data_IF_773634316330
#
_entry.id   IF_773634316330
#
_cell.length_a   1.000
_cell.length_b   1.000
_cell.length_c   1.000
_cell.angle_alpha   90.00
_cell.angle_beta   90.00
_cell.angle_gamma   90.00
#
_symmetry.space_group_name_H-M   'P 1'
#
loop_
_entity.id
_entity.type
_entity.pdbx_description
1 polymer ?
#
# COMPACT_ATOMS: atom_id res chain seq x y z
N UNK A 1 -35.94 -2.75 36.09
CA UNK A 1 -35.62 -1.23 35.35
C UNK A 1 -34.58 -0.97 34.45
N UNK A 2 -34.66 -1.82 33.26
CA UNK A 2 -33.08 -2.71 32.65
C UNK A 2 -33.20 -0.61 31.31
N UNK A 3 -32.52 0.22 31.95
CA UNK A 3 -32.09 1.20 30.91
C UNK A 3 -31.28 0.49 29.62
N UNK A 4 -31.72 0.31 28.40
CA UNK A 4 -30.65 -0.10 27.71
C UNK A 4 -30.59 1.46 26.92
N UNK A 5 -29.30 2.09 27.16
CA UNK A 5 -28.44 3.18 26.62
C UNK A 5 -28.88 3.30 25.01
N UNK A 6 -29.72 3.88 24.64
CA UNK A 6 -29.16 3.84 23.08
C UNK A 6 -28.58 4.75 22.42
N UNK A 7 -27.04 4.81 22.46
CA UNK A 7 -26.08 5.66 22.23
C UNK A 7 -26.99 6.02 20.49
N UNK A 8 -26.53 7.29 20.85
CA UNK A 8 -27.39 7.50 19.13
C UNK A 8 -26.23 7.76 18.18
N UNK A 9 -26.69 7.65 16.59
CA UNK A 9 -25.47 7.16 16.03
C UNK A 9 -24.89 8.65 15.94
N UNK A 10 -25.28 9.70 16.05
CA UNK A 10 -24.89 11.23 16.08
C UNK A 10 -23.75 11.27 17.39
N UNK A 11 -23.66 10.62 18.59
CA UNK A 11 -23.25 10.73 19.67
C UNK A 11 -21.69 9.63 19.07
N UNK A 12 -22.02 8.49 18.79
CA UNK A 12 -21.05 7.76 17.92
C UNK A 12 -19.78 7.85 17.37
N UNK A 13 -20.58 9.15 15.83
CA UNK A 13 -19.24 9.83 15.07
C UNK A 13 -18.53 11.26 16.03
N UNK A 14 -19.47 11.68 17.36
CA UNK A 14 -18.89 12.75 17.59
C UNK A 14 -17.75 11.58 18.62
N UNK A 15 -17.80 11.09 19.07
CA UNK A 15 -16.72 10.16 19.84
C UNK A 15 -15.40 9.68 18.92
N UNK A 16 -15.60 9.28 18.00
CA UNK A 16 -14.85 8.69 16.79
C UNK A 16 -14.10 10.09 16.44
N UNK A 17 -14.83 11.11 16.27
CA UNK A 17 -13.90 12.54 15.61
C UNK A 17 -13.11 13.46 16.78
N UNK A 18 -13.49 13.42 18.21
CA UNK A 18 -12.80 13.57 19.09
C UNK A 18 -11.27 12.75 19.41
N UNK A 19 -11.98 11.22 19.23
CA UNK A 19 -10.64 10.08 19.21
C UNK A 19 -9.58 10.66 18.18
N UNK A 20 -9.99 10.74 16.97
CA UNK A 20 -9.20 10.88 15.57
C UNK A 20 -8.29 12.53 15.99
N UNK A 21 -9.15 13.37 16.32
CA UNK A 21 -8.46 14.46 16.68
C UNK A 21 -7.05 14.39 17.78
N UNK A 22 -7.42 14.01 19.03
CA UNK A 22 -6.72 13.87 19.75
C UNK A 22 -5.64 12.81 19.27
N UNK A 23 -5.73 11.56 18.99
CA UNK A 23 -4.82 10.60 17.96
C UNK A 23 -3.45 11.08 17.27
N UNK A 24 -4.69 12.40 16.41
CA UNK A 24 -3.15 12.93 15.66
C UNK A 24 -2.51 14.17 15.71
N UNK A 25 -2.95 14.27 17.09
CA UNK A 25 -2.30 15.43 17.78
C UNK A 25 -0.99 14.88 18.36
N UNK A 26 -1.41 13.78 19.29
CA UNK A 26 -0.17 12.77 19.85
C UNK A 26 0.53 12.54 18.71
N UNK A 27 0.05 11.66 17.91
CA UNK A 27 1.32 10.96 16.89
C UNK A 27 2.14 11.90 15.99
N UNK A 28 1.61 13.71 16.08
CA UNK A 28 2.22 14.46 15.43
C UNK A 28 3.05 15.26 16.40
N UNK A 29 3.36 14.93 17.58
CA UNK A 29 3.78 15.50 19.09
C UNK A 29 4.82 14.62 18.93
N UNK A 30 4.61 13.22 19.04
CA UNK A 30 5.50 11.74 19.09
C UNK A 30 4.93 12.06 20.26
N UNK A 31 4.22 11.72 21.43
CA UNK A 31 3.53 11.83 22.30
C UNK A 31 2.46 10.25 22.21
N UNK A 32 3.36 9.16 22.66
CA UNK A 32 2.91 7.96 22.80
C UNK A 32 1.67 7.84 24.51
N UNK A 33 2.25 8.68 25.39
CA UNK A 33 1.44 8.20 26.24
C UNK A 33 -0.15 9.01 26.26
N UNK A 34 -0.07 10.11 25.22
CA UNK A 34 -1.08 10.81 24.49
C UNK A 34 -1.84 9.84 23.89
N UNK A 35 -1.35 9.38 23.07
CA UNK A 35 -2.03 8.72 21.57
C UNK A 35 -2.91 7.07 22.25
N UNK A 36 -2.12 6.51 23.17
CA UNK A 36 -2.91 5.65 24.49
C UNK A 36 -3.99 6.19 25.00
N UNK A 37 -3.78 7.12 25.67
CA UNK A 37 -5.11 7.93 26.96
C UNK A 37 -6.01 8.44 25.53
N UNK A 38 -5.73 8.72 23.89
CA UNK A 38 -7.12 9.55 23.34
C UNK A 38 -7.69 7.53 22.48
N UNK A 39 -6.83 7.03 22.41
CA UNK A 39 -7.34 5.34 22.21
C UNK A 39 -8.39 4.95 23.15
N UNK A 40 -7.48 4.61 24.08
CA UNK A 40 -8.40 4.07 25.22
C UNK A 40 -9.66 4.69 26.32
N UNK A 41 -9.53 6.22 25.80
CA UNK A 41 -10.70 6.66 26.50
C UNK A 41 -11.50 6.44 25.51
N UNK A 42 -11.49 6.22 23.97
CA UNK A 42 -12.79 6.03 23.39
C UNK A 42 -13.56 4.87 23.30
N UNK A 43 -12.45 3.42 24.10
CA UNK A 43 -12.99 2.47 24.09
C UNK A 43 -13.54 2.25 25.17
N UNK A 44 -13.28 3.25 26.40
CA UNK A 44 -13.63 3.00 27.81
C UNK A 44 -15.31 4.00 27.62
N UNK A 45 -15.41 4.77 26.76
CA UNK A 45 -16.56 5.42 26.64
C UNK A 45 -17.98 4.58 25.81
N UNK A 46 -17.35 3.48 25.23
CA UNK A 46 -18.23 2.67 24.25
C UNK A 46 -17.94 2.58 23.52
N UNK A 47 -16.96 3.09 22.48
CA UNK A 47 -16.68 3.38 21.10
C UNK A 47 -16.09 1.36 20.75
N UNK A 48 -16.93 1.00 19.97
CA UNK A 48 -16.30 -0.46 19.04
C UNK A 48 -15.13 -0.33 18.49
N UNK A 49 -14.47 -1.46 18.77
CA UNK A 49 -12.84 -1.93 18.68
C UNK A 49 -12.35 -1.50 17.10
N UNK A 50 -13.96 -1.98 16.25
CA UNK A 50 -13.19 -1.94 14.60
C UNK A 50 -13.53 -1.08 14.53
N UNK A 51 -14.51 0.18 15.43
CA UNK A 51 -14.62 1.38 14.70
C UNK A 51 -12.84 1.73 14.89
N UNK A 52 -12.84 2.25 16.23
CA UNK A 52 -11.73 2.73 16.56
C UNK A 52 -10.28 2.05 15.89
N UNK A 53 -10.25 1.20 15.68
CA UNK A 53 -8.64 0.30 14.42
C UNK A 53 -9.20 1.34 13.07
N UNK A 54 -10.52 1.18 12.44
CA UNK A 54 -10.08 1.61 10.93
C UNK A 54 -11.15 2.80 10.61
N UNK A 55 -11.30 3.79 11.76
CA UNK A 55 -12.08 4.94 11.82
C UNK A 55 -11.27 6.24 12.73
N UNK A 56 -10.53 5.39 13.35
CA UNK A 56 -9.65 6.52 14.02
C UNK A 56 -7.98 6.16 13.87
N UNK A 57 -7.70 5.22 13.72
CA UNK A 57 -5.72 4.48 13.56
C UNK A 57 -5.62 5.15 12.11
N UNK A 58 -6.45 3.81 11.79
CA UNK A 58 -6.55 3.50 9.88
C UNK A 58 -6.25 5.12 9.38
N UNK A 59 -7.48 5.94 10.01
CA UNK A 59 -7.90 7.73 9.06
C UNK A 59 -6.93 8.05 9.48
N UNK A 60 -6.37 8.23 10.73
CA UNK A 60 -5.33 9.31 11.41
C UNK A 60 -3.26 8.57 10.56
N UNK A 61 -3.69 7.72 9.97
CA UNK A 61 -2.13 7.14 9.57
C UNK A 61 -2.44 7.77 7.96
N UNK A 62 -3.70 7.52 7.26
CA UNK A 62 -3.83 8.18 6.01
C UNK A 62 -3.50 9.42 5.84
N UNK A 63 -4.03 10.29 7.08
CA UNK A 63 -3.64 12.10 7.03
C UNK A 63 -2.04 11.60 7.13
N UNK A 64 -1.54 11.06 8.01
CA UNK A 64 0.20 10.76 8.23
C UNK A 64 0.80 10.70 7.14
N UNK A 65 0.15 9.73 6.08
CA UNK A 65 0.76 9.73 4.49
C UNK A 65 0.36 11.02 3.60
N UNK A 66 -0.82 11.39 3.69
CA UNK A 66 -0.99 12.81 2.68
C UNK A 66 0.15 13.38 3.46
N UNK A 67 0.17 14.08 4.90
CA UNK A 67 1.09 15.30 5.86
C UNK A 67 2.62 14.85 4.84
N UNK A 68 2.79 13.67 4.99
CA UNK A 68 4.42 13.28 4.22
C UNK A 68 4.40 13.34 2.80
N UNK A 69 3.35 13.18 2.08
CA UNK A 69 3.45 13.01 0.65
C UNK A 69 3.30 15.06 0.39
N UNK A 70 2.64 15.71 0.94
CA UNK A 70 3.18 17.48 1.02
C UNK A 70 4.21 17.83 2.06
N UNK A 71 4.99 17.18 2.28
CA UNK A 71 6.43 18.00 2.80
C UNK A 71 6.23 18.60 4.16
N UNK A 72 5.19 18.02 4.57
CA UNK A 72 4.74 18.67 5.87
C UNK A 72 5.04 17.63 7.40
N UNK A 73 5.40 16.55 6.60
CA UNK A 73 6.00 15.69 7.59
C UNK A 73 6.85 14.99 6.90
N UNK A 74 8.48 14.97 7.84
CA UNK A 74 9.70 14.42 7.51
C UNK A 74 9.31 12.92 7.80
N UNK A 75 9.56 12.08 6.93
CA UNK A 75 10.39 10.46 6.78
C UNK A 75 9.97 10.06 8.52
N UNK A 76 10.70 10.80 9.18
CA UNK A 76 11.53 10.52 10.55
C UNK A 76 10.12 10.58 11.52
N UNK A 77 8.73 11.62 10.99
CA UNK A 77 7.93 11.81 11.97
C UNK A 77 6.96 11.13 11.26
N UNK A 78 6.40 10.53 10.21
CA UNK A 78 5.99 9.35 9.72
C UNK A 78 6.27 7.91 10.37
N UNK A 79 7.03 7.66 10.50
CA UNK A 79 8.47 6.42 10.99
C UNK A 79 7.73 6.41 12.77
N UNK A 80 7.65 7.60 13.17
CA UNK A 80 7.80 7.61 14.49
C UNK A 80 5.98 7.67 14.91
N UNK A 81 5.00 8.20 13.93
CA UNK A 81 3.55 7.88 13.94
C UNK A 81 3.27 6.84 13.94
N UNK A 82 3.73 5.90 12.56
CA UNK A 82 3.59 4.34 12.50
C UNK A 82 3.70 3.17 13.61
N UNK A 83 5.06 3.77 14.10
CA UNK A 83 5.74 2.79 15.33
C UNK A 83 4.70 3.61 16.52
N UNK A 84 4.10 4.27 16.92
CA UNK A 84 3.22 4.58 18.22
C UNK A 84 2.02 3.82 17.49
N UNK A 85 1.14 3.77 16.30
CA UNK A 85 0.17 3.30 16.56
C UNK A 85 -0.03 1.61 16.20
N UNK A 86 1.69 1.41 16.01
CA UNK A 86 1.76 -0.61 16.24
C UNK A 86 1.79 -0.75 17.62
N UNK A 87 2.15 0.16 18.27
CA UNK A 87 1.98 0.05 19.95
C UNK A 87 0.45 0.03 20.72
N UNK A 88 0.13 1.13 19.75
CA UNK A 88 -0.85 1.26 20.82
C UNK A 88 -2.40 0.23 20.23
N UNK A 89 -2.59 -0.67 18.89
CA UNK A 89 -3.05 -1.53 18.45
C UNK A 89 -2.45 -2.81 19.28
N UNK A 90 -1.01 -3.00 20.02
CA UNK A 90 -0.49 -4.22 20.45
C UNK A 90 -1.01 -4.31 22.02
N UNK A 91 -1.23 -2.60 22.74
CA UNK A 91 -2.00 -3.07 23.67
C UNK A 91 -3.42 -2.99 23.64
N UNK A 92 -4.31 -2.83 22.51
CA UNK A 92 -5.83 -2.81 22.45
C UNK A 92 -6.02 -4.52 22.02
N UNK A 93 -4.86 -4.89 21.44
CA UNK A 93 -5.33 -6.13 21.59
C UNK A 93 -4.99 -7.26 23.05
N UNK A 94 -4.95 -6.53 24.21
CA UNK A 94 -4.98 -7.11 25.26
C UNK A 94 -5.85 -6.69 26.33
N UNK A 95 -6.35 -5.35 25.88
CA UNK A 95 -7.26 -4.55 26.44
C UNK A 95 -9.09 -5.43 27.04
N UNK A 96 -9.65 -6.36 26.05
CA UNK A 96 -10.89 -6.76 25.96
C UNK A 96 -9.90 -8.29 25.86
N UNK A 97 -10.92 -9.39 26.69
CA UNK A 97 -10.65 -10.74 26.08
C UNK A 97 -11.16 -10.95 24.78
N UNK A 98 -10.41 -11.79 23.85
CA UNK A 98 -11.14 -12.26 22.53
C UNK A 98 -12.00 -12.84 22.95
N UNK A 99 -12.95 -12.96 21.91
CA UNK A 99 -13.78 -13.85 21.94
C UNK A 99 -13.43 -14.99 22.11
N UNK A 100 -13.48 -16.05 22.34
CA UNK A 100 -13.00 -18.06 21.92
C UNK A 100 -12.77 -18.37 20.64
N UNK A 101 -12.00 -18.20 20.08
CA UNK A 101 -11.73 -18.52 18.89
C UNK A 101 -12.73 -19.61 17.87
N UNK A 102 -13.62 -19.12 17.16
CA UNK A 102 -14.40 -20.01 16.61
C UNK A 102 -13.99 -21.66 15.96
N UNK A 103 -14.65 -22.40 15.68
CA UNK A 103 -14.15 -23.68 15.24
C UNK A 103 -13.82 -23.93 13.90
N UNK A 104 -14.25 -22.32 13.07
CA UNK A 104 -13.86 -22.53 11.77
C UNK A 104 -11.81 -22.22 11.66
N UNK A 105 -11.35 -23.03 10.58
CA UNK A 105 -10.06 -23.29 10.71
C UNK A 105 -8.84 -21.99 10.64
N UNK A 106 -7.48 -21.68 10.81
CA UNK A 106 -6.85 -20.56 11.31
C UNK A 106 -6.81 -19.86 9.97
N UNK A 107 -6.67 -18.60 10.39
CA UNK A 107 -6.39 -17.52 9.31
C UNK A 107 -4.79 -17.05 8.70
N UNK A 108 -3.96 -17.31 8.10
CA UNK A 108 -2.45 -16.57 8.55
C UNK A 108 -2.76 -15.34 7.31
N UNK A 109 -2.49 -14.24 8.19
CA UNK A 109 -2.51 -13.04 7.14
C UNK A 109 -0.88 -12.49 7.19
N UNK A 110 -0.47 -12.00 6.19
CA UNK A 110 0.82 -11.73 5.86
C UNK A 110 1.00 -10.89 4.84
N UNK A 111 2.21 -9.80 4.35
CA UNK A 111 2.57 -9.15 3.74
C UNK A 111 2.99 -9.68 2.28
N UNK A 112 3.08 -9.33 1.21
CA UNK A 112 3.60 -9.87 0.10
C UNK A 112 5.58 -10.35 -0.17
N UNK A 113 6.03 -10.52 -0.76
CA UNK A 113 7.75 -10.19 -0.94
C UNK A 113 7.65 -8.98 -1.17
N UNK A 114 8.71 -8.29 -0.58
CA UNK A 114 9.09 -6.45 -0.65
C UNK A 114 8.39 -5.67 -0.06
N UNK A 115 7.07 -6.45 0.37
CA UNK A 115 6.34 -5.62 0.54
C UNK A 115 6.43 -4.92 2.51
N UNK A 116 6.50 -3.90 2.76
CA UNK A 116 7.19 -3.43 4.13
C UNK A 116 5.74 -2.61 4.85
N UNK A 117 4.95 -2.20 4.36
CA UNK A 117 3.57 -1.72 4.67
C UNK A 117 2.98 -2.65 6.00
N UNK A 118 3.18 -3.08 6.57
CA UNK A 118 2.46 -4.23 7.52
C UNK A 118 1.28 -3.87 8.33
N UNK A 119 1.55 -2.07 8.64
CA UNK A 119 0.21 -1.72 9.24
C UNK A 119 -1.37 -1.90 9.19
N UNK A 120 -1.74 -1.94 7.49
CA UNK A 120 -2.55 -3.04 7.15
C UNK A 120 -3.51 -3.86 7.29
N UNK A 121 -2.25 -5.23 7.16
CA UNK A 121 -2.62 -6.47 7.81
C UNK A 121 -2.35 -6.53 9.21
N UNK A 122 -1.48 -5.38 9.58
CA UNK A 122 -1.69 -5.83 11.46
C UNK A 122 -3.02 -4.77 12.00
N UNK A 123 -3.65 -4.08 11.11
CA UNK A 123 -5.25 -4.00 11.27
C UNK A 123 -5.95 -4.66 11.01
N UNK A 124 -5.86 -5.50 9.92
CA UNK A 124 -6.92 -6.90 9.25
C UNK A 124 -7.08 -8.10 10.22
N UNK A 125 -5.89 -8.05 11.02
CA UNK A 125 -5.53 -9.11 11.88
C UNK A 125 -6.15 -9.00 13.78
N UNK A 126 -6.12 -7.95 13.86
CA UNK A 126 -6.92 -7.60 15.03
C UNK A 126 -8.44 -7.40 14.55
N UNK A 127 -9.26 -7.17 13.50
CA UNK A 127 -10.25 -7.00 12.71
C UNK A 127 -10.73 -8.81 12.98
N UNK A 128 -10.09 -9.07 12.51
CA UNK A 128 -10.40 -10.74 12.19
C UNK A 128 -10.55 -11.11 14.01
N UNK A 129 -9.64 -11.76 14.50
CA UNK A 129 -9.36 -11.74 16.19
C UNK A 129 -10.95 -11.36 17.14
N UNK A 130 -11.01 -9.71 16.29
CA UNK A 130 -12.54 -9.49 16.99
C UNK A 130 -13.91 -10.12 16.83
N UNK A 131 -13.36 -10.33 15.50
CA UNK A 131 -14.50 -11.58 14.91
C UNK A 131 -14.88 -12.73 14.80
N UNK A 132 -14.17 -13.12 15.84
CA UNK A 132 -13.43 -14.95 16.48
C UNK A 132 -12.78 -15.55 15.72
N UNK A 133 -11.94 -14.76 14.83
CA UNK A 133 -11.09 -15.65 14.14
C UNK A 133 -9.79 -15.96 14.60
N UNK A 134 -9.19 -17.26 14.53
CA UNK A 134 -7.59 -17.73 14.85
C UNK A 134 -6.72 -17.39 14.24
N UNK A 135 -6.17 -15.84 14.08
CA UNK A 135 -5.16 -15.73 13.82
C UNK A 135 -3.60 -16.24 13.59
N UNK A 136 -2.80 -16.14 12.83
CA UNK A 136 -1.28 -16.16 12.60
C UNK A 136 -1.03 -14.88 11.71
N UNK A 137 -0.53 -13.86 12.68
CA UNK A 137 -0.19 -13.25 11.82
C UNK A 137 1.49 -12.89 11.52
N UNK A 138 1.90 -12.90 10.27
CA UNK A 138 3.72 -13.23 9.96
C UNK A 138 4.00 -11.47 10.02
N UNK A 139 3.71 -10.69 9.62
CA UNK A 139 4.36 -9.51 9.48
C UNK A 139 4.53 -9.01 7.61
N UNK A 140 5.38 -8.18 8.30
CA UNK A 140 5.80 -7.80 6.41
C UNK A 140 6.72 -8.42 6.04
N UNK A 141 6.94 -8.18 4.49
CA UNK A 141 8.52 -8.92 3.65
C UNK A 141 7.94 -10.45 4.14
N UNK A 142 7.19 -11.26 3.58
CA UNK A 142 6.94 -12.57 4.15
C UNK A 142 7.77 -13.27 2.41
N UNK A 143 9.32 -13.75 2.06
CA UNK A 143 9.19 -14.45 1.32
C UNK A 143 7.99 -15.61 0.78
N UNK A 144 8.23 -15.74 -0.32
CA UNK A 144 6.98 -16.55 -1.36
C UNK A 144 7.53 -18.45 -0.52
N UNK A 145 8.71 -18.70 -0.54
CA UNK A 145 9.32 -20.15 -0.56
C UNK A 145 9.24 -19.96 1.34
N UNK A 146 8.95 -19.94 1.93
CA UNK A 146 9.23 -19.06 3.64
C UNK A 146 7.44 -19.49 3.86
N UNK A 147 7.02 -18.37 3.11
CA UNK A 147 5.26 -18.64 3.27
C UNK A 147 4.34 -19.85 3.12
N UNK A 148 5.46 -20.64 2.09
CA UNK A 148 4.48 -21.78 1.44
C UNK A 148 4.84 -22.99 2.40
N UNK A 149 6.82 -22.94 3.28
CA UNK A 149 7.31 -23.77 4.02
C UNK A 149 5.94 -23.33 5.32
N UNK A 150 5.81 -22.44 5.80
CA UNK A 150 4.68 -21.99 6.74
C UNK A 150 3.50 -22.38 7.03
N UNK A 151 3.20 -22.10 5.84
CA UNK A 151 1.58 -22.66 5.16
C UNK A 151 1.34 -24.26 5.26
N UNK A 152 2.10 -25.00 5.06
CA UNK A 152 2.19 -26.61 5.47
C UNK A 152 2.31 -26.87 6.59
N UNK A 153 3.22 -26.44 7.72
CA UNK A 153 3.23 -26.72 8.78
C UNK A 153 1.84 -26.36 9.84
N UNK A 154 1.44 -25.18 9.33
CA UNK A 154 0.13 -24.47 9.84
C UNK A 154 -1.42 -24.61 9.30
N UNK A 155 -1.34 -25.48 8.32
CA UNK A 155 -2.66 -25.92 7.65
C UNK A 155 -4.25 -24.91 7.98
N UNK A 156 -3.49 -23.43 7.57
CA UNK A 156 -4.14 -22.23 7.75
C UNK A 156 -5.91 -23.12 6.73
N UNK A 157 -6.91 -22.63 7.52
CA UNK A 157 -8.36 -22.28 6.41
C UNK A 157 -7.81 -21.18 5.04
N UNK A 158 -7.48 -20.53 5.41
CA UNK A 158 -7.30 -19.37 4.22
C UNK A 158 -5.82 -18.63 4.27
N UNK A 159 -5.15 -17.90 3.62
CA UNK A 159 -4.27 -16.85 3.68
C UNK A 159 -4.49 -15.71 2.97
N UNK A 160 -4.38 -14.87 4.19
CA UNK A 160 -5.46 -13.64 3.85
C UNK A 160 -3.82 -12.61 3.84
N UNK A 161 -3.26 -12.18 2.21
CA UNK A 161 -2.35 -11.31 1.44
C UNK A 161 -2.38 -10.10 1.61
N UNK A 162 -1.46 -9.17 1.71
CA UNK A 162 -1.76 -8.05 2.01
C UNK A 162 -0.70 -7.18 1.00
N UNK A 163 -0.89 -5.87 0.12
CA UNK A 163 0.03 -5.73 0.05
C UNK A 163 -0.48 -4.36 -0.45
N UNK A 164 0.14 -2.93 -0.47
CA UNK A 164 0.21 -1.44 -0.77
C UNK A 164 0.20 -1.03 -2.11
N UNK A 165 1.16 -1.24 -2.09
CA UNK A 165 2.29 -0.96 -3.86
C UNK A 165 2.31 -1.72 -4.44
N UNK A 166 1.38 -1.07 -6.01
CA UNK A 166 1.51 -2.00 -7.22
C UNK A 166 2.72 -2.76 -7.67
N UNK A 167 3.83 -2.29 -7.27
CA UNK A 167 5.08 -2.88 -7.89
C UNK A 167 5.40 -4.36 -7.17
N UNK A 168 4.59 -4.23 -5.96
CA UNK A 168 4.45 -5.89 -5.52
C UNK A 168 3.87 -6.64 -6.18
N UNK A 169 2.78 -6.31 -7.47
CA UNK A 169 1.89 -7.47 -7.75
C UNK A 169 2.47 -7.87 -8.69
N UNK A 170 3.78 -8.44 -9.19
CA UNK A 170 4.48 -9.36 -9.59
C UNK A 170 4.39 -10.72 -8.74
N UNK A 171 5.39 -10.27 -7.30
CA UNK A 171 5.41 -10.97 -6.02
C UNK A 171 4.15 -11.34 -5.74
N UNK A 172 3.07 -11.00 -5.57
CA UNK A 172 1.68 -11.06 -5.08
C UNK A 172 1.36 -12.28 -6.32
N UNK A 173 1.27 -11.90 -7.10
CA UNK A 173 0.96 -13.54 -7.84
C UNK A 173 1.52 -14.85 -7.73
N UNK A 174 2.98 -14.12 -7.84
CA UNK A 174 3.71 -15.81 -7.53
C UNK A 174 3.91 -16.54 -6.23
N UNK A 175 3.28 -15.61 -5.10
CA UNK A 175 2.68 -16.27 -3.94
C UNK A 175 0.94 -16.75 -3.99
N UNK A 176 0.14 -15.83 -4.96
CA UNK A 176 -1.33 -16.30 -4.58
C UNK A 176 -1.18 -17.80 -5.44
N UNK A 177 -0.19 -17.93 -6.80
CA UNK A 177 -0.06 -19.24 -7.30
C UNK A 177 0.54 -20.58 -6.86
N UNK A 178 1.39 -20.02 -6.24
CA UNK A 178 1.91 -21.03 -5.19
C UNK A 178 1.18 -21.75 -4.29
N UNK A 179 0.19 -20.55 -3.36
CA UNK A 179 -0.43 -20.65 -2.38
C UNK A 179 -1.31 -21.55 -2.80
N UNK A 180 -2.27 -21.38 -3.90
CA UNK A 180 -3.16 -22.16 -4.51
C UNK A 180 -3.06 -23.68 -5.09
N UNK A 181 -1.41 -23.72 -5.71
CA UNK A 181 -1.07 -24.77 -5.55
C UNK A 181 -0.83 -26.36 -4.82
N UNK A 182 -1.04 -25.52 -3.62
CA UNK A 182 -1.17 -26.39 -2.30
C UNK A 182 -2.57 -26.51 -1.68
N UNK A 183 -3.34 -25.99 -2.27
CA UNK A 183 -5.06 -26.45 -2.52
C UNK A 183 -5.18 -25.26 -0.93
N UNK A 184 -4.52 -24.15 -0.96
CA UNK A 184 -4.93 -22.94 0.49
C UNK A 184 -5.69 -21.75 -0.70
N UNK A 185 -6.80 -21.16 -0.43
CA UNK A 185 -7.39 -20.36 -1.00
C UNK A 185 -6.64 -19.29 0.07
N UNK A 186 -6.81 -17.67 -1.50
CA UNK A 186 -6.40 -16.86 -0.84
C UNK A 186 -6.91 -15.68 -1.16
N UNK A 187 -6.96 -14.80 0.00
CA UNK A 187 -7.83 -13.76 -0.27
C UNK A 187 -6.87 -12.52 -0.37
N UNK A 188 -6.81 -11.93 -1.04
CA UNK A 188 -5.98 -10.39 -0.97
C UNK A 188 -6.89 -9.45 -0.81
N UNK A 189 -5.97 -8.07 -0.54
CA UNK A 189 -6.31 -6.78 0.05
C UNK A 189 -5.35 -5.58 0.03
N UNK A 190 -6.18 -4.47 -0.01
CA UNK A 190 -4.76 -3.42 -0.08
C UNK A 190 -4.74 -2.64 -1.30
N UNK A 191 -3.82 -1.59 -1.02
CA UNK A 191 -4.52 -0.59 -2.45
C UNK A 191 -3.44 -1.00 -3.40
N UNK A 192 -2.58 -1.73 -3.35
CA UNK A 192 -2.04 -2.71 -4.40
C UNK A 192 -3.10 -3.02 -5.69
N UNK A 193 -3.49 -3.25 -5.18
CA UNK A 193 -5.04 -4.74 -6.04
C UNK A 193 -6.25 -3.45 -6.74
N UNK A 194 -6.15 -2.11 -6.50
CA UNK A 194 -7.00 -1.00 -6.94
C UNK A 194 -8.34 -1.09 -6.39
N UNK A 195 -8.65 -0.25 -6.31
CA UNK A 195 -10.16 -0.06 -5.09
C UNK A 195 -11.60 -0.74 -6.00
N UNK A 196 -11.61 -1.18 -6.64
CA UNK A 196 -12.24 -2.64 -7.61
C UNK A 196 -11.88 -3.81 -7.75
N UNK A 197 -10.64 -4.07 -6.94
CA UNK A 197 -9.88 -5.24 -7.12
C UNK A 197 -9.64 -5.56 -8.02
N UNK A 198 -9.38 -4.96 -9.37
CA UNK A 198 -8.95 -5.20 -10.88
C UNK A 198 -7.55 -6.30 -10.96
N UNK A 199 -6.67 -5.95 -10.04
CA UNK A 199 -5.65 -6.90 -10.21
C UNK A 199 -6.18 -7.82 -9.73
N UNK A 200 -6.91 -7.76 -8.23
CA UNK A 200 -6.67 -9.02 -7.20
C UNK A 200 -7.44 -10.49 -8.70
N UNK A 201 -8.41 -9.92 -9.21
CA UNK A 201 -9.10 -10.63 -10.43
C UNK A 201 -8.14 -10.95 -11.29
N UNK A 202 -7.09 -10.31 -11.99
CA UNK A 202 -6.17 -10.31 -12.75
C UNK A 202 -5.09 -11.74 -13.04
N UNK A 203 -4.64 -11.42 -11.57
CA UNK A 203 -3.64 -12.20 -10.97
C UNK A 203 -4.85 -13.71 -10.13
N UNK A 204 -5.81 -14.02 -10.93
CA UNK A 204 -6.19 -15.36 -10.03
C UNK A 204 -6.75 -15.56 -8.93
N UNK A 205 -6.46 -14.02 -7.96
CA UNK A 205 -6.88 -14.45 -6.13
C UNK A 205 -8.44 -14.97 -6.14
N UNK A 206 -8.73 -15.77 -5.39
CA UNK A 206 -9.95 -16.48 -4.63
C UNK A 206 -11.02 -16.00 -4.49
N UNK A 207 -10.61 -14.61 -3.63
CA UNK A 207 -11.17 -13.55 -3.62
C UNK A 207 -10.36 -12.24 -3.22
N UNK A 208 -10.74 -10.74 -2.87
CA UNK A 208 -10.83 -9.98 -3.38
C UNK A 208 -11.36 -8.80 -2.02
N UNK A 209 -11.35 -8.55 -1.22
CA UNK A 209 -11.52 -7.68 -0.18
C UNK A 209 -11.07 -5.83 0.06
N UNK A 210 -12.00 -5.00 -0.12
CA UNK A 210 -11.75 -3.37 -0.05
C UNK A 210 -11.25 -3.35 1.23
N UNK A 211 -11.76 -4.00 2.19
CA UNK A 211 -11.20 -3.56 3.78
C UNK A 211 -11.46 -4.58 4.42
N UNK A 212 -11.02 -4.51 5.85
CA UNK A 212 -10.92 -5.63 7.05
C UNK A 212 -11.83 -6.22 7.51
N UNK A 213 -13.31 -4.92 7.09
CA UNK A 213 -15.04 -6.09 7.51
C UNK A 213 -15.27 -6.63 6.75
N UNK A 214 -14.85 -6.14 5.00
CA UNK A 214 -15.33 -7.14 4.15
C UNK A 214 -14.54 -8.38 3.91
N UNK A 215 -13.58 -8.35 4.34
CA UNK A 215 -12.52 -9.82 4.31
C UNK A 215 -13.14 -10.75 4.93
N UNK A 216 -12.97 -9.89 6.58
CA UNK A 216 -14.17 -10.53 7.21
C UNK A 216 -15.29 -11.31 7.12
N UNK A 217 -16.23 -10.58 6.64
CA UNK A 217 -17.72 -11.02 5.86
C UNK A 217 -17.28 -12.03 5.09
N UNK A 218 -16.23 -12.04 4.30
CA UNK A 218 -16.15 -13.08 3.20
C UNK A 218 -15.75 -14.61 3.71
N UNK A 219 -14.57 -14.46 4.40
CA UNK A 219 -14.02 -15.62 5.30
C UNK A 219 -15.27 -15.87 6.32
N UNK A 220 -16.78 -15.09 6.63
CA UNK A 220 -17.75 -15.56 7.36
C UNK A 220 -18.89 -16.85 6.61
N UNK A 221 -18.34 -16.19 5.38
CA UNK A 221 -19.24 -17.00 4.48
C UNK A 221 -18.59 -17.96 3.63
N UNK A 222 -17.18 -18.36 4.25
CA UNK A 222 -16.22 -19.42 3.48
C UNK A 222 -15.75 -19.10 2.28
N UNK A 223 -14.50 -19.67 1.98
CA UNK A 223 -13.70 -20.27 0.83
C UNK A 223 -13.89 -21.16 -0.04
N UNK A 224 -14.03 -21.54 -1.25
CA UNK A 224 -13.73 -22.76 -1.70
C UNK A 224 -12.10 -23.24 -1.53
N UNK A 225 -11.49 -24.02 -1.35
CA UNK A 225 -10.33 -24.27 -1.66
C UNK A 225 -10.36 -24.87 -3.16
N UNK A 226 -8.83 -24.33 -3.78
CA UNK A 226 -8.27 -24.48 -5.29
C UNK A 226 -8.27 -25.84 -5.38
N UNK A 227 -8.50 -26.58 -6.29
CA UNK A 227 -8.32 -28.14 -6.98
C UNK A 227 -6.64 -28.18 -6.22
N UNK A 228 -6.23 -29.18 -6.00
CA UNK A 228 -4.81 -29.22 -5.87
C UNK A 228 -4.33 -29.93 -7.57
N UNK A 229 -2.81 -29.39 -7.75
CA UNK A 229 -2.79 -29.63 -9.23
C UNK A 229 -2.50 -28.99 -10.29
N UNK A 230 -3.31 -28.46 -10.36
CA UNK A 230 -4.02 -27.08 -11.38
C UNK A 230 -2.71 -26.00 -10.82
N UNK A 231 -1.31 -26.45 -11.47
CA UNK A 231 0.03 -25.68 -11.53
C UNK A 231 -0.51 -25.13 -12.77
N UNK A 232 -0.70 -23.46 -12.06
CA UNK A 232 -0.88 -22.23 -13.46
C UNK A 232 0.24 -21.74 -13.68
N UNK A 233 1.18 -21.49 -15.08
CA UNK A 233 2.36 -20.83 -15.34
C UNK A 233 1.58 -19.25 -15.30
N UNK A 234 2.31 -18.20 -15.01
CA UNK A 234 2.48 -16.85 -14.68
C UNK A 234 1.52 -16.07 -16.21
N UNK A 235 2.54 -16.89 -17.46
CA UNK A 235 2.10 -16.64 -18.82
C UNK A 235 0.35 -17.43 -19.21
N UNK A 236 0.09 -17.82 -18.39
CA UNK A 236 -1.14 -18.80 -18.73
C UNK A 236 -2.18 -17.59 -18.12
N UNK A 237 -1.73 -16.84 -17.17
CA UNK A 237 -2.87 -15.80 -16.48
C UNK A 237 -2.62 -14.93 -16.98
N UNK A 238 -1.41 -14.44 -18.04
CA UNK A 238 -0.63 -12.80 -18.31
C UNK A 238 -0.26 -13.11 -19.83
N UNK A 239 -0.96 -13.66 -20.57
CA UNK A 239 -0.42 -13.93 -22.05
C UNK A 239 0.24 -12.67 -23.01
N UNK A 240 0.45 -11.25 -22.60
CA UNK A 240 0.80 -10.18 -22.62
C UNK A 240 2.29 -10.48 -22.70
N UNK A 241 2.79 -11.21 -21.42
CA UNK A 241 4.05 -10.85 -20.69
C UNK A 241 5.12 -12.08 -22.06
N UNK A 242 4.04 -12.49 -23.13
CA UNK A 242 5.17 -13.62 -23.63
C UNK A 242 5.54 -12.71 -24.72
N UNK A 243 5.74 -11.39 -25.13
CA UNK A 243 7.09 -10.26 -25.20
C UNK A 243 7.99 -10.43 -24.82
N UNK A 244 8.30 -10.83 -23.80
CA UNK A 244 9.07 -10.57 -22.71
C UNK A 244 9.04 -8.86 -22.39
N UNK A 245 9.07 -8.00 -22.56
CA UNK A 245 9.48 -6.49 -22.65
C UNK A 245 9.64 -6.21 -20.65
N UNK A 246 8.48 -6.84 -20.01
CA UNK A 246 8.68 -6.78 -18.73
C UNK A 246 9.67 -7.77 -18.11
N UNK A 247 10.13 -8.74 -18.59
CA UNK A 247 11.26 -9.28 -18.08
C UNK A 247 12.73 -9.08 -18.47
N UNK A 248 12.90 -8.06 -19.76
CA UNK A 248 13.54 -7.30 -20.09
C UNK A 248 14.14 -6.67 -19.47
N UNK A 249 13.05 -5.59 -19.23
CA UNK A 249 13.10 -4.34 -18.32
C UNK A 249 13.62 -4.21 -17.08
N UNK A 250 12.85 -5.17 -16.16
CA UNK A 250 13.07 -5.80 -14.95
C UNK A 250 14.59 -6.43 -14.99
N UNK A 251 15.21 -7.31 -15.88
CA UNK A 251 16.34 -7.46 -15.88
C UNK A 251 17.28 -6.30 -16.30
N UNK A 252 17.24 -5.64 -16.73
CA UNK A 252 18.26 -4.13 -17.09
C UNK A 252 17.99 -2.75 -16.00
N UNK A 253 17.16 -3.57 -15.30
CA UNK A 253 16.99 -2.18 -13.95
C UNK A 253 18.15 -1.21 -13.63
N UNK A 254 19.05 -2.39 -12.62
CA UNK A 254 20.22 -1.30 -13.04
C UNK A 254 20.87 -0.67 -14.08
N UNK A 255 21.30 -1.25 -15.29
CA UNK A 255 21.24 -0.49 -16.57
C UNK A 255 20.64 0.77 -16.44
N UNK A 256 19.46 0.43 -16.62
CA UNK A 256 18.71 1.90 -17.04
C UNK A 256 18.67 2.64 -16.06
N UNK A 257 18.80 2.44 -15.16
CA UNK A 257 18.89 3.33 -13.76
C UNK A 257 20.38 4.35 -13.70
N UNK A 258 21.33 3.84 -14.12
CA UNK A 258 22.44 4.34 -14.26
C UNK A 258 22.48 4.86 -15.50
N UNK A 259 22.10 4.66 -16.74
CA UNK A 259 22.37 5.16 -18.17
C UNK A 259 21.45 6.21 -17.73
N UNK A 260 20.35 6.33 -17.72
CA UNK A 260 19.19 7.47 -16.89
C UNK A 260 19.62 8.49 -16.52
N UNK A 261 20.64 8.42 -15.30
CA UNK A 261 20.93 9.04 -14.54
C UNK A 261 22.48 9.70 -14.97
N UNK A 262 22.93 8.92 -16.02
CA UNK A 262 24.31 9.78 -16.34
C UNK A 262 23.26 10.72 -17.67
N UNK A 263 22.22 10.28 -18.47
CA UNK A 263 21.36 10.79 -19.35
C UNK A 263 20.69 12.39 -18.60
N UNK A 264 20.61 12.36 -17.39
CA UNK A 264 20.43 13.19 -16.45
C UNK A 264 21.00 14.31 -16.31
N UNK A 265 22.41 14.10 -15.58
CA UNK A 265 23.40 14.68 -15.51
C UNK A 265 24.35 15.56 -16.79
N UNK A 266 23.97 14.82 -17.58
CA UNK A 266 24.55 15.75 -19.12
C UNK A 266 23.19 16.39 -19.29
N UNK A 267 21.93 16.49 -19.60
CA UNK A 267 21.32 17.52 -19.99
C UNK A 267 20.43 18.53 -18.89
N UNK A 268 20.99 18.08 -17.45
CA UNK A 268 20.47 19.42 -16.36
C UNK A 268 21.70 19.55 -15.80
N UNK A 269 22.40 21.13 -16.13
CA UNK A 269 23.39 21.42 -16.10
C UNK A 269 23.78 21.55 -13.68
N UNK A 270 22.47 21.54 -13.43
CA UNK A 270 22.26 21.88 -12.34
C UNK A 270 22.65 20.73 -11.22
N UNK A 271 22.41 19.29 -11.85
CA UNK A 271 22.86 17.92 -11.59
C UNK A 271 24.60 18.07 -11.33
N UNK A 272 24.87 18.68 -12.15
CA UNK A 272 26.34 18.77 -11.87
C UNK A 272 26.98 19.09 -10.74
N UNK A 273 26.50 20.07 -9.93
CA UNK A 273 26.32 20.49 -8.47
C UNK A 273 25.70 19.81 -6.94
N UNK A 274 25.22 18.23 -7.64
CA UNK A 274 24.73 17.37 -6.86
C UNK A 274 26.00 16.80 -5.80
N UNK A 275 25.64 16.87 -4.71
CA UNK A 275 26.29 15.93 -3.41
C UNK A 275 25.83 14.66 -3.64
N UNK A 276 27.07 13.70 -3.64
CA UNK A 276 26.31 12.24 -3.74
C UNK A 276 25.00 11.76 -3.27
N UNK A 277 24.62 12.35 -1.88
CA UNK A 277 23.64 11.87 -1.15
C UNK A 277 22.16 12.19 -2.37
N UNK A 278 22.58 13.18 -3.10
CA UNK A 278 21.52 13.83 -3.67
C UNK A 278 21.37 13.05 -5.12
N UNK A 279 22.98 12.54 -5.62
CA UNK A 279 22.66 11.60 -6.65
C UNK A 279 22.35 10.59 -6.23
N UNK A 280 22.50 9.79 -5.37
CA UNK A 280 22.04 8.76 -4.97
C UNK A 280 20.29 8.29 -4.57
N UNK A 281 19.81 9.80 -3.96
CA UNK A 281 17.89 9.89 -4.17
C UNK A 281 17.63 9.86 -5.51
N UNK A 282 18.55 11.12 -6.44
CA UNK A 282 17.61 10.58 -7.52
C UNK A 282 17.73 9.16 -8.60
N UNK A 283 18.99 8.26 -8.03
CA UNK A 283 19.17 6.86 -8.64
C UNK A 283 17.91 6.37 -7.96
N UNK A 284 17.67 6.54 -6.68
CA UNK A 284 16.27 5.79 -6.25
C UNK A 284 14.87 5.98 -7.02
N UNK A 285 14.82 7.29 -6.81
CA UNK A 285 13.80 8.13 -7.73
C UNK A 285 13.46 7.58 -9.04
N UNK A 286 14.74 7.27 -9.62
CA UNK A 286 14.51 6.35 -11.16
C UNK A 286 14.00 5.07 -11.06
N UNK A 287 14.72 4.78 -9.83
CA UNK A 287 14.76 3.43 -9.81
C UNK A 287 12.78 3.02 -9.33
N UNK A 288 12.67 3.82 -8.67
CA UNK A 288 10.82 3.39 -8.40
C UNK A 288 9.89 3.76 -9.56
N UNK A 289 10.59 5.09 -10.56
CA UNK A 289 10.11 5.10 -12.13
C UNK A 289 10.25 3.84 -12.80
N UNK A 290 11.46 3.08 -12.83
CA UNK A 290 11.54 2.14 -14.12
C UNK A 290 10.46 0.62 -13.26
N UNK A 291 10.59 0.44 -11.75
CA UNK A 291 9.63 -0.33 -11.29
C UNK A 291 7.91 -0.56 -11.61
N UNK A 292 7.59 1.01 -11.44
CA UNK A 292 5.83 1.27 -11.76
C UNK A 292 5.77 1.30 -13.02
N UNK A 293 7.11 1.25 -13.63
CA UNK A 293 7.13 1.15 -15.26
C UNK A 293 7.05 -0.43 -15.47
N UNK A 294 7.36 -1.08 -14.91
CA UNK A 294 7.66 -2.43 -14.72
C UNK A 294 5.91 -3.01 -14.60
N UNK A 295 5.55 -2.78 -13.20
CA UNK A 295 3.79 -2.81 -12.84
C UNK A 295 3.44 -2.38 -14.03
N UNK A 296 3.26 -1.84 -14.56
CA UNK A 296 2.10 -1.14 -15.72
C UNK A 296 2.41 -2.26 -16.56
N UNK A 297 3.54 -2.57 -16.98
CA UNK A 297 4.04 -3.80 -18.08
C UNK A 297 3.53 -5.03 -17.59
N UNK A 298 3.29 -5.41 -16.78
CA UNK A 298 3.10 -6.81 -15.65
C UNK A 298 1.86 -7.00 -15.91
N UNK A 299 1.18 -5.90 -15.61
CA UNK A 299 -0.66 -5.54 -15.32
C UNK A 299 -1.67 -5.11 -17.16
N UNK A 300 -0.56 -5.12 -17.75
CA UNK A 300 -0.92 -3.89 -18.80
C UNK A 300 -2.01 -3.19 -18.12
N UNK A 301 -1.48 -2.07 -17.26
CA UNK A 301 -2.77 -1.06 -16.74
C UNK A 301 -1.49 0.03 -16.64
N UNK A 302 -1.94 1.15 -17.67
CA UNK A 302 -1.39 2.36 -17.80
C UNK A 302 -0.91 3.20 -16.94
N UNK A 303 -2.34 3.07 -16.51
CA UNK A 303 -3.07 4.02 -14.82
C UNK A 303 -1.89 4.01 -13.88
N UNK A 304 -1.62 2.82 -13.89
CA UNK A 304 -0.55 2.78 -12.63
C UNK A 304 1.19 3.27 -12.54
N UNK A 305 1.28 3.33 -14.39
CA UNK A 305 2.69 4.74 -14.28
C UNK A 305 2.18 5.75 -14.39
N UNK A 306 1.15 6.46 -15.04
CA UNK A 306 0.72 7.61 -15.35
C UNK A 306 0.24 8.35 -13.66
N UNK A 307 -0.52 7.65 -13.33
CA UNK A 307 -0.82 7.59 -11.73
C UNK A 307 0.29 8.69 -10.86
N UNK A 308 1.20 7.17 -10.97
CA UNK A 308 2.55 7.20 -10.18
C UNK A 308 3.23 8.70 -10.38
N UNK A 309 3.34 8.84 -11.86
CA UNK A 309 4.32 10.10 -12.20
C UNK A 309 3.31 11.12 -11.94
N UNK A 310 2.29 11.45 -11.97
CA UNK A 310 1.24 12.59 -11.57
C UNK A 310 1.67 12.90 -10.34
N UNK A 311 1.31 11.68 -9.30
CA UNK A 311 1.56 11.67 -7.73
C UNK A 311 2.90 12.08 -7.39
N UNK A 312 3.51 11.33 -8.22
CA UNK A 312 5.05 12.29 -7.96
C UNK A 312 5.34 13.23 -8.53
N UNK A 313 4.85 13.89 -9.33
CA UNK A 313 4.72 15.80 -9.59
C UNK A 313 4.55 16.48 -8.30
N UNK A 314 3.66 15.79 -8.17
CA UNK A 314 2.52 16.59 -6.67
C UNK A 314 3.57 16.58 -5.66
N UNK A 315 4.50 15.69 -5.44
CA UNK A 315 5.42 15.33 -4.18
C UNK A 315 6.83 15.96 -4.37
N UNK A 316 6.86 15.98 -5.90
CA UNK A 316 8.29 16.71 -5.95
C UNK A 316 8.19 18.51 -5.86
N UNK A 317 6.73 18.69 -6.43
CA UNK A 317 6.30 20.31 -6.41
C UNK A 317 6.11 20.95 -4.87
N UNK A 318 5.38 20.46 -3.82
CA UNK A 318 5.33 20.13 -2.44
C UNK A 318 6.72 20.19 -1.60
N UNK A 319 7.91 19.87 -2.53
CA UNK A 319 9.20 19.57 -1.95
C UNK A 319 9.80 20.91 -2.83
N UNK A 320 9.62 21.61 -3.77
CA UNK A 320 9.82 23.15 -4.74
C UNK A 320 11.03 22.59 -5.74
N UNK A 321 10.56 20.95 -6.35
CA UNK A 321 11.18 20.75 -7.00
C UNK A 321 10.35 20.60 -8.32
N UNK A 322 10.36 21.50 -9.29
CA UNK A 322 9.30 21.57 -10.61
C UNK A 322 9.22 19.56 -11.10
N UNK A 323 8.08 19.36 -11.10
CA UNK A 323 7.53 18.75 -11.69
C UNK A 323 8.12 17.96 -13.07
N UNK A 324 8.33 19.20 -13.86
CA UNK A 324 9.32 18.88 -15.26
C UNK A 324 10.52 18.92 -15.18
N UNK A 325 11.35 18.52 -14.51
CA UNK A 325 12.40 17.37 -14.17
C UNK A 325 11.88 16.03 -14.58
N UNK A 326 10.64 15.53 -14.42
CA UNK A 326 10.79 14.36 -14.80
C UNK A 326 10.70 13.57 -15.90
N UNK A 327 10.35 15.02 -16.85
CA UNK A 327 10.53 14.21 -18.46
C UNK A 327 11.72 14.19 -19.09
N UNK A 328 12.97 14.85 -18.78
CA UNK A 328 14.18 14.25 -18.92
C UNK A 328 14.33 13.07 -18.80
N UNK A 329 14.41 12.25 -17.71
CA UNK A 329 14.40 11.23 -16.89
C UNK A 329 13.50 9.89 -18.18
N UNK A 330 12.47 10.34 -18.24
CA UNK A 330 11.35 9.68 -19.62
C UNK A 330 11.88 9.79 -20.55
N UNK A 331 12.08 10.85 -20.86
CA UNK A 331 12.92 10.95 -22.30
C UNK A 331 14.29 10.14 -22.59
N UNK A 332 14.52 9.88 -21.85
CA UNK A 332 16.57 9.38 -21.76
C UNK A 332 16.32 7.80 -21.45
N UNK A 333 14.85 7.16 -20.65
CA UNK A 333 14.47 5.58 -20.54
C UNK A 333 13.69 5.40 -22.38
N UNK A 334 13.18 6.10 -22.58
CA UNK A 334 12.54 6.24 -24.63
C UNK A 334 13.85 6.06 -25.41
N UNK A 335 14.56 6.59 -25.41
CA UNK A 335 15.98 6.34 -26.46
C UNK A 335 16.75 4.78 -25.44
N UNK A 336 16.62 4.53 -24.60
CA UNK A 336 17.13 3.20 -23.95
C UNK A 336 16.29 1.95 -24.53
N UNK A 337 15.28 2.08 -24.18
CA UNK A 337 14.14 1.14 -24.33
C UNK A 337 13.56 0.92 -26.03
N UNK A 338 13.84 1.83 -26.79
CA UNK A 338 13.60 2.03 -28.32
C UNK A 338 12.95 1.17 -29.05
N UNK A 339 13.24 -0.40 -28.43
CA UNK A 339 12.96 -1.56 -28.96
C UNK A 339 12.03 -2.46 -28.46
N UNK A 340 11.70 -1.61 -27.52
CA UNK A 340 10.36 -2.28 -26.65
C UNK A 340 8.56 -1.56 -27.14
N UNK A 341 8.11 -1.59 -27.91
CA UNK A 341 7.31 -0.70 -28.23
C UNK A 341 5.88 -0.53 -27.18
N UNK A 342 5.35 -1.57 -26.43
CA UNK A 342 4.75 -1.07 -25.32
C UNK A 342 5.21 -0.56 -23.87
N UNK A 343 6.48 -1.03 -23.69
CA UNK A 343 7.07 0.42 -22.92
C UNK A 343 7.13 1.76 -23.50
N UNK A 344 7.57 1.45 -24.74
CA UNK A 344 7.43 3.09 -25.02
C UNK A 344 6.19 3.67 -25.12
N UNK A 345 5.29 3.04 -25.69
CA UNK A 345 3.20 3.56 -25.38
C UNK A 345 3.23 4.35 -23.81
N UNK A 346 3.71 3.33 -22.67
CA UNK A 346 3.68 3.74 -21.57
C UNK A 346 4.20 4.99 -21.12
N UNK A 347 5.50 5.09 -21.59
CA UNK A 347 6.43 6.18 -21.45
C UNK A 347 5.45 7.46 -22.00
N UNK A 348 4.74 7.07 -23.52
CA UNK A 348 4.83 8.41 -24.47
C UNK A 348 3.22 8.82 -23.63
N UNK A 349 2.10 7.83 -22.90
CA UNK A 349 1.57 7.87 -22.08
C UNK A 349 1.50 9.14 -20.91
N UNK A 350 2.75 8.42 -20.19
CA UNK A 350 3.22 8.82 -18.54
C UNK A 350 3.54 10.39 -19.37
N UNK A 351 4.25 10.38 -19.84
CA UNK A 351 4.58 12.31 -20.79
C UNK A 351 4.04 12.96 -21.32
N UNK A 352 3.09 12.40 -21.93
CA UNK A 352 1.09 13.29 -21.80
C UNK A 352 0.69 13.38 -21.03
N UNK A 353 0.24 12.47 -19.87
CA UNK A 353 -0.10 12.83 -18.40
C UNK A 353 0.85 14.33 -17.96
N UNK A 354 2.08 14.15 -17.98
CA UNK A 354 2.77 15.10 -17.35
C UNK A 354 2.95 16.20 -17.81
N UNK A 355 2.56 16.60 -19.44
CA UNK A 355 2.21 18.14 -19.96
C UNK A 355 0.80 18.24 -19.71
N UNK A 356 -0.27 17.60 -19.51
CA UNK A 356 -1.30 17.96 -19.65
C UNK A 356 -1.59 18.40 -17.74
N UNK A 357 -0.99 17.93 -17.24
CA UNK A 357 -0.67 18.70 -15.62
C UNK A 357 -0.12 20.00 -15.40
N UNK A 358 0.92 20.60 -16.77
CA UNK A 358 1.57 21.85 -16.57
C UNK A 358 0.79 22.77 -16.90
N UNK A 359 -0.28 22.35 -17.78
CA UNK A 359 -1.29 23.19 -18.14
C UNK A 359 -2.17 23.96 -17.56
N UNK A 360 -2.54 22.79 -16.48
CA UNK A 360 -3.59 23.56 -15.18
C UNK A 360 -3.58 24.73 -15.16
N UNK A 361 -3.99 25.48 -14.78
CA UNK A 361 -3.88 27.12 -14.02
C UNK A 361 -3.51 26.89 -12.58
N UNK A 362 -2.45 27.50 -12.03
CA UNK A 362 -2.70 27.35 -10.53
C UNK A 362 -3.86 27.82 -9.81
N UNK A 363 -3.71 27.02 -8.65
CA UNK A 363 -5.12 26.70 -7.62
C UNK A 363 -4.75 27.80 -7.06
N UNK A 364 -5.89 28.74 -7.21
CA UNK A 364 -5.37 30.28 -5.79
C UNK A 364 -5.22 29.62 -4.56
N UNK A 365 -3.73 30.00 -3.77
CA UNK A 365 -3.81 29.56 -2.37
C UNK A 365 -4.82 30.00 -1.76
N UNK A 366 -5.03 29.72 -0.37
CA UNK A 366 -5.94 30.67 0.45
C UNK A 366 -5.45 31.97 1.00
N UNK A 367 -6.64 32.79 0.64
CA UNK A 367 -6.07 34.07 0.51
C UNK A 367 -5.76 34.49 2.29
N UNK A 368 -4.10 34.96 2.06
CA UNK A 368 -4.00 35.39 3.23
C UNK A 368 -4.90 36.58 4.35
N UNK A 369 -5.60 36.57 4.88
CA UNK A 369 -6.14 37.50 5.41
C UNK A 369 -5.23 37.67 6.59
N UNK A 370 -3.97 38.72 6.63
CA UNK A 370 -3.63 39.39 7.92
C UNK A 370 -3.38 40.50 7.59
N UNK A 371 -4.59 41.65 6.91
CA UNK A 371 -4.46 42.93 7.56
C UNK A 371 -5.55 43.25 8.54
N UNK A 372 -4.87 43.23 9.74
CA UNK A 372 -5.08 44.41 10.38
C UNK A 372 -4.24 44.47 11.91
#
# INVERSE_FOLDING_TARGET
>A
MSETTTTSATDDETLLARARAALWQAVSAGDEPAAMRAVFAALDDGAATEHVLLEVIAAVQNRVGEEWAAGRLTVAREHAATAIHERVIAAMAHHAPAPPPGSAGAVTVACVDGEWHALPARLLAEVLRHRGHRVDFLGAHVPTPHLIAHLHQTAPAVLALSSSLPTRLPAAHTAITAVQAIGIPVLVGGAAFGADGRHARLLGADAWAPDARAAADVLGRGLPRPSPGAARLTVDDLPHLGDQEYTLVMRDRRGLVRDTLTALEERLPAMRAYTGAQRERTAEDIAHIVDFLAAALYTDDDRLFTDFLLWTGDVLEARRVPARYLDPALAAMTEHLKDFPRTLALLARGRAALRARDTRPPVPGPASHHER
#
